data_IF_795665946667
#
_entry.id   IF_795665946667
#
_cell.length_a   1.000
_cell.length_b   1.000
_cell.length_c   1.000
_cell.angle_alpha   90.00
_cell.angle_beta   90.00
_cell.angle_gamma   90.00
#
_symmetry.space_group_name_H-M   'P 1'
#
loop_
_entity.id
_entity.type
_entity.pdbx_description
1 polymer ?
#
# COMPACT_ATOMS: atom_id res chain seq x y z
N UNK A 1 -11.10 -19.83 58.37
CA UNK A 1 -10.79 -20.29 57.06
C UNK A 1 -12.12 -20.16 56.16
N UNK A 2 -12.46 -19.10 55.80
CA UNK A 2 -13.98 -18.93 54.56
C UNK A 2 -13.39 -18.01 52.79
N UNK A 3 -13.03 -18.29 52.23
CA UNK A 3 -12.84 -18.21 50.68
C UNK A 3 -12.95 -16.90 50.46
N UNK A 4 -12.53 -16.39 49.77
CA UNK A 4 -12.52 -14.83 49.11
C UNK A 4 -12.94 -15.32 47.67
N UNK A 5 -13.80 -14.97 47.12
CA UNK A 5 -14.12 -13.62 46.17
C UNK A 5 -13.47 -14.65 44.51
N UNK A 6 -14.63 -14.99 43.59
CA UNK A 6 -14.44 -14.93 42.42
C UNK A 6 -14.50 -13.68 42.04
N UNK A 7 -13.48 -13.86 40.70
CA UNK A 7 -12.78 -12.45 40.46
C UNK A 7 -13.78 -12.75 38.80
N UNK A 8 -14.93 -11.69 38.57
CA UNK A 8 -15.09 -11.02 37.55
C UNK A 8 -14.28 -11.36 35.88
N UNK A 9 -14.89 -12.26 35.40
CA UNK A 9 -14.55 -12.13 33.53
C UNK A 9 -14.89 -11.08 32.99
N UNK A 10 -14.45 -10.16 33.03
CA UNK A 10 -14.45 -8.92 31.49
C UNK A 10 -14.49 -9.82 30.90
N UNK A 11 -15.52 -9.68 29.56
CA UNK A 11 -15.51 -9.92 28.45
C UNK A 11 -15.73 -9.30 27.92
N UNK A 12 -14.53 -8.60 27.17
CA UNK A 12 -13.65 -7.51 26.07
C UNK A 12 -14.81 -7.86 25.01
N UNK A 13 -15.63 -7.18 24.27
CA UNK A 13 -16.42 -6.96 23.39
C UNK A 13 -15.74 -6.41 22.72
N UNK A 14 -14.63 -6.92 21.27
CA UNK A 14 -14.15 -6.59 20.45
C UNK A 14 -15.36 -6.16 19.77
N UNK A 15 -15.42 -4.82 19.69
CA UNK A 15 -16.14 -3.90 18.21
C UNK A 15 -16.03 -4.15 16.74
N UNK A 16 -16.27 -4.91 16.36
CA UNK A 16 -16.22 -5.09 14.82
C UNK A 16 -16.69 -3.78 14.11
N UNK A 17 -16.17 -2.72 14.08
CA UNK A 17 -16.10 -1.82 13.13
C UNK A 17 -16.31 -2.21 12.07
N UNK A 18 -17.16 -2.12 10.91
CA UNK A 18 -17.44 -2.59 9.47
C UNK A 18 -17.04 -0.97 8.71
N UNK A 19 -15.68 -0.93 8.79
CA UNK A 19 -15.22 -0.06 8.03
C UNK A 19 -14.18 -0.99 6.55
N UNK A 20 -15.33 -0.21 5.69
CA UNK A 20 -14.87 -0.60 4.47
C UNK A 20 -13.70 -0.91 4.43
N UNK A 21 -13.21 -2.28 4.22
CA UNK A 21 -11.64 -2.68 4.01
C UNK A 21 -10.68 -2.16 3.03
N UNK A 22 -9.66 -1.14 3.84
CA UNK A 22 -8.67 -0.63 3.60
C UNK A 22 -7.76 -1.28 3.41
N UNK A 23 -7.45 -2.26 2.27
CA UNK A 23 -6.43 -2.60 2.25
C UNK A 23 -4.89 -2.39 2.64
N UNK A 24 -4.06 -2.90 3.68
CA UNK A 24 -2.96 -2.53 3.54
C UNK A 24 -1.91 -2.98 3.45
N UNK A 25 -1.09 -2.87 2.10
CA UNK A 25 -0.29 -3.21 1.16
C UNK A 25 1.36 -2.27 1.38
N UNK A 26 1.99 -3.17 1.00
CA UNK A 26 3.38 -2.90 0.86
C UNK A 26 4.34 -1.75 -0.03
N UNK A 27 4.93 -0.89 0.04
CA UNK A 27 5.46 -0.27 -1.71
C UNK A 27 6.87 -1.17 -1.71
N UNK A 28 6.44 -1.85 -3.24
CA UNK A 28 7.89 -2.55 -3.41
C UNK A 28 8.86 -1.51 -4.03
N UNK A 29 8.07 -0.86 -4.85
CA UNK A 29 9.35 0.04 -5.97
C UNK A 29 8.61 1.80 -5.47
N UNK A 30 9.61 2.59 -5.78
CA UNK A 30 9.45 4.24 -5.86
C UNK A 30 10.27 4.82 -7.24
N UNK A 31 9.70 5.49 -7.77
CA UNK A 31 11.16 6.20 -8.37
C UNK A 31 10.65 7.94 -7.99
N UNK A 32 11.36 8.59 -7.23
CA UNK A 32 11.23 9.82 -6.54
C UNK A 32 10.90 10.58 -7.25
N UNK A 33 11.62 10.92 -8.46
CA UNK A 33 12.28 11.40 -9.57
C UNK A 33 10.67 12.45 -10.52
N UNK A 34 9.61 11.05 -10.26
CA UNK A 34 8.68 11.18 -11.23
C UNK A 34 7.05 11.37 -10.10
N UNK A 35 7.41 10.77 -9.26
CA UNK A 35 6.41 10.52 -8.47
C UNK A 35 5.63 8.99 -8.22
N UNK A 36 6.11 8.01 -9.40
CA UNK A 36 5.67 6.73 -9.44
C UNK A 36 5.83 5.97 -8.13
N UNK A 37 5.38 4.62 -8.13
CA UNK A 37 5.20 3.40 -6.93
C UNK A 37 4.40 2.54 -7.27
N UNK A 38 5.43 1.28 -6.78
CA UNK A 38 4.43 0.43 -6.96
C UNK A 38 4.33 -0.53 -5.73
N UNK A 39 2.69 -1.13 -5.64
CA UNK A 39 2.84 -1.72 -4.18
C UNK A 39 2.53 -3.29 -4.71
N UNK A 40 2.58 -4.01 -3.64
CA UNK A 40 1.96 -5.57 -3.70
C UNK A 40 1.01 -5.88 -3.06
N UNK A 41 -0.28 -6.06 -4.35
CA UNK A 41 -1.70 -5.74 -4.18
C UNK A 41 -1.92 -7.12 -2.55
N UNK A 42 -2.94 -7.06 -1.82
CA UNK A 42 -3.66 -8.49 -0.91
C UNK A 42 -4.13 -9.24 -2.30
N UNK A 43 -3.80 -10.83 -1.85
CA UNK A 43 -4.44 -11.74 -2.51
C UNK A 43 -5.81 -11.42 -2.35
N UNK A 44 -6.02 -11.57 -4.60
CA UNK A 44 -7.69 -11.54 -4.71
C UNK A 44 -7.86 -12.82 -5.61
N UNK A 45 -9.30 -12.74 -5.98
CA UNK A 45 -9.65 -13.97 -7.46
C UNK A 45 -9.08 -13.43 -8.86
N UNK A 46 -8.21 -12.51 -8.76
CA UNK A 46 -7.27 -11.40 -9.68
C UNK A 46 -6.21 -11.66 -9.69
N UNK A 47 -5.45 -12.32 -11.14
CA UNK A 47 -4.05 -13.26 -11.56
C UNK A 47 -3.31 -11.87 -10.88
N UNK A 48 -3.69 -10.61 -11.09
CA UNK A 48 -3.07 -9.73 -11.13
C UNK A 48 -1.77 -9.68 -8.82
N UNK A 49 -0.88 -9.15 -9.01
CA UNK A 49 -0.06 -9.02 -8.15
C UNK A 49 0.40 -7.52 -7.45
N UNK A 50 0.45 -6.40 -8.57
CA UNK A 50 1.24 -5.26 -8.26
C UNK A 50 0.37 -4.13 -9.21
N UNK A 51 0.27 -2.91 -8.06
CA UNK A 51 -0.67 -2.36 -8.70
C UNK A 51 0.43 -0.87 -8.43
N UNK A 52 0.54 -0.31 -9.94
CA UNK A 52 1.27 1.14 -9.79
C UNK A 52 0.32 2.74 -9.55
N UNK A 53 0.85 3.41 -8.92
CA UNK A 53 0.70 4.10 -8.17
C UNK A 53 1.70 5.94 -9.08
N UNK A 54 1.10 6.98 -8.91
CA UNK A 54 1.60 8.06 -8.95
C UNK A 54 0.53 8.75 -7.79
N UNK A 55 2.06 9.67 -7.11
CA UNK A 55 1.01 10.79 -5.71
C UNK A 55 1.07 11.69 -6.92
N UNK A 56 0.11 12.94 -6.26
CA UNK A 56 0.01 14.16 -6.69
C UNK A 56 0.41 15.47 -5.54
N UNK A 57 1.14 15.00 -5.04
CA UNK A 57 2.62 15.68 -4.64
C UNK A 57 3.51 14.90 -3.16
N UNK A 58 4.10 15.96 -1.92
CA UNK A 58 5.09 15.14 -0.93
C UNK A 58 4.49 15.28 0.16
N UNK A 59 5.02 14.57 0.97
CA UNK A 59 5.84 13.32 0.97
C UNK A 59 5.03 12.11 -0.17
N UNK A 60 6.67 11.57 -0.45
CA UNK A 60 6.07 10.13 -1.33
C UNK A 60 6.70 9.10 -0.14
N UNK A 61 5.31 7.90 -0.35
CA UNK A 61 6.14 6.55 0.71
C UNK A 61 7.25 6.44 -0.06
N UNK A 62 8.27 5.21 1.49
CA UNK A 62 9.15 4.98 0.63
C UNK A 62 9.17 3.38 0.70
N UNK A 63 10.26 2.62 -0.01
CA UNK A 63 10.52 1.29 -0.25
C UNK A 63 10.29 1.03 0.91
N UNK A 64 9.18 -0.33 1.14
CA UNK A 64 9.06 -0.82 2.44
C UNK A 64 8.12 -0.20 3.73
N UNK A 65 7.55 1.00 2.86
CA UNK A 65 6.03 1.50 3.69
C UNK A 65 5.34 0.57 3.78
N UNK A 66 4.15 0.67 4.75
CA UNK A 66 3.25 -0.08 4.72
C UNK A 66 2.11 1.21 4.63
N UNK A 67 1.12 0.88 3.26
CA UNK A 67 -0.08 1.86 2.44
C UNK A 67 -1.64 1.60 3.01
N UNK A 68 -2.31 2.41 3.52
CA UNK A 68 -3.98 1.75 3.67
C UNK A 68 -4.79 2.92 2.79
N UNK A 69 -5.37 1.93 1.79
CA UNK A 69 -6.42 3.13 1.14
C UNK A 69 -7.46 2.05 0.47
N UNK A 70 -7.89 2.72 -0.34
CA UNK A 70 -8.63 1.34 -1.20
C UNK A 70 -7.89 1.93 -2.22
N UNK A 71 -7.52 0.24 -3.11
CA UNK A 71 -6.67 -0.06 -4.08
C UNK A 71 -7.17 0.20 -5.27
N UNK A 72 -8.97 0.12 -5.47
CA UNK A 72 -9.37 0.31 -7.02
C UNK A 72 -10.14 0.99 -7.39
N UNK A 73 -9.18 2.43 -6.81
CA UNK A 73 -10.19 3.66 -7.56
C UNK A 73 -8.95 4.27 -7.95
N UNK A 74 -9.33 5.25 -8.74
CA UNK A 74 -8.62 5.57 -10.03
C UNK A 74 -7.96 6.86 -8.86
N UNK A 75 -8.49 7.88 -8.40
CA UNK A 75 -8.23 8.68 -7.50
C UNK A 75 -8.64 8.17 -6.26
N UNK A 76 -7.56 8.14 -5.29
CA UNK A 76 -7.75 7.61 -3.88
C UNK A 76 -6.70 8.37 -2.93
N UNK A 77 -7.08 8.37 -1.64
CA UNK A 77 -5.91 8.51 -0.24
C UNK A 77 -5.52 7.18 0.46
N UNK A 78 -4.09 7.27 -0.07
CA UNK A 78 -3.43 6.16 0.69
C UNK A 78 -3.05 6.40 2.16
N UNK A 79 -2.97 6.41 3.00
CA UNK A 79 -2.39 6.61 4.67
C UNK A 79 -1.21 5.63 4.67
N UNK A 80 -0.26 6.31 4.61
CA UNK A 80 0.89 5.48 5.23
C UNK A 80 0.91 5.69 6.66
N UNK A 81 1.09 4.02 7.24
CA UNK A 81 0.68 3.40 8.37
C UNK A 81 2.21 3.60 9.45
N UNK A 82 3.39 3.94 8.50
CA UNK A 82 4.31 3.69 9.08
C UNK A 82 4.93 5.09 9.64
N UNK A 83 4.75 5.96 8.67
CA UNK A 83 4.80 7.64 8.83
C UNK A 83 3.50 8.59 9.77
N UNK A 84 2.28 7.81 9.35
CA UNK A 84 1.04 8.36 9.40
C UNK A 84 0.97 9.79 8.59
N UNK A 85 1.53 9.58 7.37
CA UNK A 85 1.63 10.69 6.15
C UNK A 85 -0.19 10.20 5.26
N UNK A 86 -0.48 10.75 5.07
CA UNK A 86 -1.51 10.77 3.82
C UNK A 86 -0.84 11.33 2.63
N UNK A 87 -1.36 10.23 1.49
CA UNK A 87 -0.88 10.92 -0.26
C UNK A 87 -2.34 10.68 -1.08
N UNK A 88 -2.36 11.50 -1.66
CA UNK A 88 -3.49 11.65 -2.65
C UNK A 88 -2.87 10.72 -4.00
N UNK A 89 -3.26 9.84 -4.45
CA UNK A 89 -2.41 9.37 -5.75
C UNK A 89 -3.98 9.03 -6.22
N UNK A 90 -3.17 8.64 -7.67
CA UNK A 90 -3.83 7.94 -8.76
C UNK A 90 -3.52 6.59 -9.02
N UNK A 91 -4.44 5.42 -8.83
CA UNK A 91 -4.17 4.19 -9.27
C UNK A 91 -3.91 4.39 -11.10
N UNK A 92 -2.80 3.53 -11.55
CA UNK A 92 -2.33 4.01 -13.44
C UNK A 92 -3.33 1.98 -13.65
N UNK A 93 -2.72 1.03 -12.80
CA UNK A 93 -2.41 -0.24 -14.18
C UNK A 93 -2.49 -0.91 -12.78
N UNK A 94 -3.00 -2.30 -12.83
CA UNK A 94 -2.49 -3.56 -12.30
C UNK A 94 -1.84 -4.65 -13.02
N UNK A 95 -0.81 -4.95 -12.10
CA UNK A 95 0.09 -6.69 -13.66
C UNK A 95 0.45 -7.76 -12.26
N UNK A 96 0.65 -8.57 -12.88
CA UNK A 96 0.93 -10.11 -12.70
C UNK A 96 2.96 -9.47 -12.13
N UNK A 97 3.65 -9.06 -12.74
CA UNK A 97 4.80 -8.95 -12.41
C UNK A 97 4.98 -7.49 -12.23
N UNK A 98 5.46 -6.71 -11.03
CA UNK A 98 6.19 -5.43 -10.92
C UNK A 98 6.36 -4.90 -12.34
N UNK A 99 7.81 -5.59 -12.67
CA UNK A 99 8.48 -5.37 -14.18
C UNK A 99 7.72 -4.64 -15.16
N UNK A 100 6.31 -5.30 -15.49
CA UNK A 100 5.38 -4.63 -16.22
C UNK A 100 4.98 -3.76 -16.18
N UNK A 101 4.77 -3.05 -14.73
CA UNK A 101 4.37 -1.67 -14.33
C UNK A 101 5.48 -0.58 -14.54
N UNK A 102 6.72 -1.12 -13.75
CA UNK A 102 7.63 -0.12 -14.59
C UNK A 102 7.65 0.06 -15.75
N UNK A 103 8.08 -0.83 -16.53
CA UNK A 103 8.41 -0.75 -17.58
C UNK A 103 7.21 0.35 -18.58
N UNK A 104 6.10 0.60 -18.33
CA UNK A 104 4.98 1.14 -18.81
C UNK A 104 4.94 2.80 -18.27
N UNK A 105 5.83 3.00 -17.37
CA UNK A 105 6.21 4.87 -16.64
C UNK A 105 6.13 5.18 -17.19
N UNK A 106 6.49 6.50 -17.55
CA UNK A 106 7.13 7.34 -18.52
C UNK A 106 8.20 6.82 -18.44
N UNK A 107 9.21 7.10 -19.70
CA UNK A 107 10.50 7.04 -20.05
C UNK A 107 11.33 7.06 -19.68
N UNK A 108 10.96 8.28 -19.15
CA UNK A 108 12.28 9.00 -18.16
C UNK A 108 12.53 8.59 -16.52
N UNK A 109 11.37 7.48 -16.17
CA UNK A 109 11.19 6.49 -15.04
C UNK A 109 11.71 5.12 -15.90
N UNK A 110 11.44 4.81 -16.32
CA UNK A 110 11.36 3.31 -17.22
C UNK A 110 13.35 3.04 -17.29
N UNK A 111 13.60 4.58 -18.06
CA UNK A 111 15.15 4.75 -18.55
C UNK A 111 16.20 3.98 -17.39
N UNK A 112 16.13 4.61 -16.22
CA UNK A 112 16.62 4.69 -14.93
C UNK A 112 16.66 3.27 -14.45
N UNK A 113 15.24 2.81 -14.30
CA UNK A 113 15.52 1.29 -13.77
C UNK A 113 16.11 0.15 -15.08
N UNK A 114 15.68 0.18 -15.90
CA UNK A 114 16.72 -0.39 -16.93
C UNK A 114 18.55 -0.13 -17.00
N UNK A 115 18.80 1.15 -16.44
CA UNK A 115 19.94 1.47 -15.83
C UNK A 115 20.53 0.68 -15.11
N UNK A 116 20.04 0.70 -13.68
CA UNK A 116 20.32 -0.52 -12.43
C UNK A 116 20.72 -1.48 -12.55
N UNK A 117 19.60 -2.29 -13.54
CA UNK A 117 19.88 -3.94 -13.50
C UNK A 117 21.27 -4.42 -14.33
N UNK A 118 21.78 -3.13 -15.63
CA UNK A 118 22.79 -3.49 -15.80
C UNK A 118 23.96 -3.19 -14.98
N UNK A 119 24.08 -2.79 -14.09
CA UNK A 119 25.04 -2.79 -12.96
C UNK A 119 25.15 -4.19 -11.85
#
# INVERSE_FOLDING_TARGET
MKGLIGIAAAAAFCIHLPGAFAAEVEVTWLDPTCGYFVVELPPSDEPEKFGLFSARGLPLPNVGDRVSGSMTEVETQLENLTSGASHNVIHWADAKLQEQLVRNTPVQCASKWKNRKKR
#
